data_IF_324360068381
#
_entry.id   IF_324360068381
#
_cell.length_a   1.000
_cell.length_b   1.000
_cell.length_c   1.000
_cell.angle_alpha   90.00
_cell.angle_beta   90.00
_cell.angle_gamma   90.00
#
_symmetry.space_group_name_H-M   'P 1'
#
loop_
_entity.id
_entity.type
_entity.pdbx_description
1 polymer ?
#
# COMPACT_ATOMS: atom_id res chain seq x y z
N UNK A 1 5.73 8.63 -22.39
CA UNK A 1 5.77 7.57 -22.79
C UNK A 1 7.10 7.01 -21.29
N UNK A 2 7.15 6.78 -19.92
CA UNK A 2 8.13 6.21 -19.29
C UNK A 2 9.27 5.22 -19.85
N UNK A 3 10.18 5.14 -20.69
CA UNK A 3 10.76 4.54 -21.22
C UNK A 3 11.19 3.21 -20.54
N UNK A 4 11.54 3.24 -19.20
CA UNK A 4 11.63 2.48 -18.09
C UNK A 4 10.93 1.53 -18.39
N UNK A 5 9.49 1.73 -17.67
CA UNK A 5 8.09 1.18 -17.52
C UNK A 5 7.76 0.18 -18.68
N UNK A 6 7.64 1.20 -19.98
CA UNK A 6 7.74 0.65 -21.26
C UNK A 6 8.14 -0.87 -21.61
N UNK A 7 9.42 -0.53 -21.18
CA UNK A 7 10.69 -2.06 -21.60
C UNK A 7 10.37 -2.88 -20.08
N UNK A 8 10.11 -2.78 -19.45
CA UNK A 8 10.73 -3.44 -18.12
C UNK A 8 9.17 -4.28 -18.02
N UNK A 9 7.77 -3.38 -18.11
CA UNK A 9 6.59 -3.64 -17.52
C UNK A 9 5.28 -3.48 -19.06
N UNK A 10 5.49 -3.04 -19.63
CA UNK A 10 4.46 -3.39 -20.78
C UNK A 10 4.16 -1.62 -20.78
N UNK A 11 4.50 -0.92 -19.83
CA UNK A 11 4.03 0.23 -19.39
C UNK A 11 2.89 0.34 -18.22
N UNK A 12 2.61 -1.29 -17.59
CA UNK A 12 1.91 -1.40 -16.82
C UNK A 12 2.01 -0.75 -15.65
N UNK A 13 3.20 -0.73 -15.28
CA UNK A 13 3.64 -0.42 -13.55
C UNK A 13 4.97 0.68 -14.13
N UNK A 14 5.66 1.28 -13.22
CA UNK A 14 6.57 1.83 -13.29
C UNK A 14 7.93 0.73 -13.05
N UNK A 15 8.75 1.39 -13.79
CA UNK A 15 10.18 0.63 -13.88
C UNK A 15 10.57 0.80 -12.43
N UNK A 16 11.94 0.42 -12.13
CA UNK A 16 12.58 0.30 -11.31
C UNK A 16 12.93 1.74 -10.72
N UNK A 17 13.81 2.77 -11.83
CA UNK A 17 13.92 4.00 -11.02
C UNK A 17 12.48 4.69 -10.73
N UNK A 18 11.55 5.15 -11.42
CA UNK A 18 10.47 5.52 -11.31
C UNK A 18 9.50 4.73 -10.12
N UNK A 19 9.74 3.88 -9.92
CA UNK A 19 9.13 3.29 -8.52
C UNK A 19 9.97 3.49 -7.21
N UNK A 20 11.20 3.56 -7.34
CA UNK A 20 11.64 4.16 -6.06
C UNK A 20 11.71 5.54 -5.94
N UNK A 21 11.24 6.44 -6.78
CA UNK A 21 11.59 7.94 -6.26
C UNK A 21 9.85 8.05 -5.96
N UNK A 22 8.98 7.23 -6.15
CA UNK A 22 7.45 7.63 -6.09
C UNK A 22 7.35 6.90 -4.95
N UNK A 23 7.83 5.73 -3.73
CA UNK A 23 7.68 4.78 -3.09
C UNK A 23 8.92 5.50 -1.48
N UNK A 24 9.61 6.36 -2.37
CA UNK A 24 10.49 7.13 -1.09
C UNK A 24 9.36 8.71 -0.75
N UNK A 25 8.85 9.02 -1.83
CA UNK A 25 8.25 10.05 -1.49
C UNK A 25 6.96 9.46 -0.54
N UNK A 26 6.46 8.53 -0.66
CA UNK A 26 5.27 7.98 -0.01
C UNK A 26 6.05 7.56 1.12
N UNK A 27 6.65 6.59 1.29
CA UNK A 27 7.65 6.64 2.81
C UNK A 27 7.69 8.19 3.73
N UNK A 28 8.48 8.58 2.89
CA UNK A 28 8.87 10.01 3.57
C UNK A 28 7.41 10.74 4.29
N UNK A 29 6.29 10.45 3.45
CA UNK A 29 5.05 11.60 3.65
C UNK A 29 4.83 10.84 5.05
N UNK A 30 4.34 9.52 5.22
CA UNK A 30 4.21 8.52 5.98
C UNK A 30 5.34 8.89 7.30
N UNK A 31 6.77 8.43 7.44
CA UNK A 31 6.98 9.28 8.46
C UNK A 31 7.00 10.57 8.75
N UNK A 32 7.12 11.69 8.21
CA UNK A 32 6.89 12.97 8.23
C UNK A 32 5.18 13.40 9.32
N UNK A 33 4.14 12.50 8.67
CA UNK A 33 3.10 12.56 9.65
C UNK A 33 3.03 12.28 10.93
N UNK A 34 2.83 13.25 12.14
CA UNK A 34 2.76 13.04 13.29
C UNK A 34 1.47 12.08 13.86
N UNK A 35 0.57 12.26 12.52
CA UNK A 35 -0.82 11.39 12.76
C UNK A 35 -0.92 10.24 12.20
N UNK A 36 0.00 9.61 11.45
CA UNK A 36 0.54 8.30 10.79
C UNK A 36 0.60 7.35 11.46
N UNK A 37 -0.13 5.88 11.01
CA UNK A 37 -0.09 5.55 12.16
C UNK A 37 0.89 4.26 12.73
N UNK A 38 2.08 4.15 12.11
CA UNK A 38 3.26 3.91 12.44
C UNK A 38 4.03 4.96 13.63
N UNK A 39 3.67 6.13 13.57
CA UNK A 39 3.96 7.04 14.65
C UNK A 39 3.19 7.23 15.34
N UNK A 40 2.07 6.94 15.39
CA UNK A 40 0.97 6.95 16.63
C UNK A 40 1.45 5.60 17.11
N UNK A 41 1.60 4.50 16.70
CA UNK A 41 1.85 2.91 17.46
C UNK A 41 3.00 2.40 16.45
N UNK A 42 4.05 2.43 16.92
CA UNK A 42 5.28 1.26 16.15
C UNK A 42 5.07 0.01 16.15
N UNK A 43 4.38 -0.43 16.98
CA UNK A 43 4.44 -2.04 17.12
C UNK A 43 3.19 -2.31 16.38
N UNK A 44 2.26 -1.34 15.58
CA UNK A 44 0.89 -1.45 15.34
C UNK A 44 0.87 -3.03 14.13
N UNK A 45 0.15 -4.34 14.89
CA UNK A 45 -0.13 -5.15 13.61
C UNK A 45 -1.36 -4.97 13.65
N UNK A 46 -2.31 -5.26 12.39
CA UNK A 46 -3.62 -5.38 12.33
C UNK A 46 -4.12 -6.46 13.24
N UNK A 47 -5.46 -6.63 13.69
CA UNK A 47 -5.92 -7.61 14.78
C UNK A 47 -7.09 -8.28 13.90
N UNK A 48 -6.97 -7.99 12.60
CA UNK A 48 -7.79 -8.62 12.05
C UNK A 48 -7.64 -8.99 10.58
N UNK A 49 -7.74 -10.61 9.81
CA UNK A 49 -7.14 -11.26 8.93
C UNK A 49 -7.30 -12.76 9.00
N UNK A 50 -6.79 -13.54 8.35
CA UNK A 50 -6.86 -14.89 8.51
C UNK A 50 -5.23 -15.65 8.66
N UNK A 51 -5.59 -16.31 8.81
CA UNK A 51 -4.03 -17.60 9.11
C UNK A 51 -2.48 -16.61 9.22
N UNK A 52 -2.81 -15.78 10.53
CA UNK A 52 -1.58 -14.75 10.44
C UNK A 52 -1.28 -14.31 9.40
N UNK A 53 -2.30 -13.63 8.20
CA UNK A 53 -2.58 -12.87 6.83
C UNK A 53 -3.43 -12.07 6.74
N UNK A 54 -2.76 -10.49 6.72
CA UNK A 54 -3.85 -9.60 6.39
C UNK A 54 -3.70 -8.59 5.20
N UNK A 55 -4.81 -8.39 4.67
CA UNK A 55 -4.97 -8.46 3.09
C UNK A 55 -6.05 -7.11 2.99
N UNK A 56 -5.79 -6.56 1.76
CA UNK A 56 -6.99 -5.44 1.59
C UNK A 56 -7.83 -5.26 1.28
N UNK A 57 -8.84 -6.77 1.48
CA UNK A 57 -10.06 -7.32 1.46
C UNK A 57 -10.38 -7.22 2.80
N UNK A 58 -9.77 -7.56 3.67
CA UNK A 58 -9.95 -7.27 5.40
C UNK A 58 -10.14 -5.93 5.86
N UNK A 59 -9.02 -5.09 5.03
CA UNK A 59 -9.73 -3.57 5.35
C UNK A 59 -11.04 -3.22 5.04
N UNK A 60 -11.03 -3.76 3.75
CA UNK A 60 -12.97 -3.45 3.71
C UNK A 60 -14.18 -3.78 4.67
N UNK A 61 -13.70 -5.71 4.57
CA UNK A 61 -14.99 -6.19 5.86
C UNK A 61 -14.39 -5.52 6.55
N UNK A 62 -13.61 -5.04 7.81
CA UNK A 62 -13.74 -3.79 8.83
C UNK A 62 -14.52 -2.71 8.59
N UNK A 63 -14.42 -2.07 7.79
CA UNK A 63 -14.88 -0.61 7.15
C UNK A 63 -17.00 -0.98 6.64
N UNK A 64 -16.98 -2.29 6.35
CA UNK A 64 -18.57 -2.81 6.11
C UNK A 64 -18.77 -2.18 4.83
N UNK A 65 -17.63 -2.32 3.70
CA UNK A 65 -17.97 -1.93 2.43
C UNK A 65 -18.14 -3.03 1.68
N UNK A 66 -17.56 -4.30 2.09
CA UNK A 66 -17.77 -5.15 1.11
C UNK A 66 -19.11 -6.01 0.74
N UNK A 67 -19.60 -5.59 -0.29
CA UNK A 67 -20.97 -6.10 -0.40
C UNK A 67 -20.66 -7.54 -1.50
N UNK A 68 -21.72 -8.80 -0.79
CA UNK A 68 -22.00 -9.82 -1.82
C UNK A 68 -21.98 -9.56 -3.40
N UNK A 69 -21.64 -9.78 -4.37
CA UNK A 69 -22.27 -9.91 -5.42
C UNK A 69 -22.92 -10.80 -5.78
N UNK A 70 -24.08 -10.69 -5.76
CA UNK A 70 -25.13 -11.72 -6.58
C UNK A 70 -24.54 -12.39 -7.40
#
# INVERSE_FOLDING_TARGET
MLREADVMAGGEHLGPVGGRIVTEVFAGLIESDSQSYPRQDPDWTPTYGSNDEFTFVDLFNAAGVVAAIP
#
